data_IF_576025225832
#
_entry.id   IF_576025225832
#
_cell.length_a   1.000
_cell.length_b   1.000
_cell.length_c   1.000
_cell.angle_alpha   90.00
_cell.angle_beta   90.00
_cell.angle_gamma   90.00
#
_symmetry.space_group_name_H-M   'P 1'
#
loop_
_entity.id
_entity.type
_entity.pdbx_description
1 polymer ?
#
# COMPACT_ATOMS: atom_id res chain seq x y z
N UNK A 1 83.72 43.85 -3.58
CA UNK A 1 83.73 42.44 -3.29
C UNK A 1 83.31 42.19 -1.67
N UNK A 2 82.38 42.98 -0.93
CA UNK A 2 82.16 43.15 0.60
C UNK A 2 81.19 41.92 0.61
N UNK A 3 82.27 40.87 1.04
CA UNK A 3 81.65 39.52 2.10
C UNK A 3 81.64 39.97 3.05
N UNK A 4 79.94 40.42 3.81
CA UNK A 4 79.87 40.56 5.43
C UNK A 4 79.92 39.18 6.03
N UNK A 5 80.51 39.03 7.06
CA UNK A 5 80.81 37.21 7.49
C UNK A 5 79.02 37.11 8.32
N UNK A 6 78.41 36.52 7.30
CA UNK A 6 77.03 36.34 7.52
C UNK A 6 77.40 35.58 9.37
N UNK A 7 77.01 35.86 10.55
CA UNK A 7 76.87 35.39 11.58
C UNK A 7 75.84 34.12 11.60
N UNK A 8 76.76 32.88 11.57
CA UNK A 8 75.51 31.70 11.33
C UNK A 8 74.66 31.21 13.04
N UNK A 9 75.61 32.33 13.76
CA UNK A 9 74.99 31.84 14.98
C UNK A 9 73.19 32.40 15.36
N UNK A 10 73.70 33.54 15.26
CA UNK A 10 72.49 34.89 15.20
C UNK A 10 71.25 34.05 13.92
N UNK A 11 71.89 33.57 12.96
CA UNK A 11 70.67 32.89 11.36
C UNK A 11 69.68 31.66 11.95
N UNK A 12 70.71 30.86 12.95
CA UNK A 12 70.74 29.79 13.29
C UNK A 12 69.45 29.96 14.98
N UNK A 13 70.16 30.53 15.22
CA UNK A 13 68.99 31.31 16.54
C UNK A 13 67.32 31.93 16.24
N UNK A 14 67.68 32.27 14.88
CA UNK A 14 66.66 32.78 14.49
C UNK A 14 65.39 31.63 13.46
N UNK A 15 66.43 31.14 13.23
CA UNK A 15 65.61 29.74 12.52
C UNK A 15 65.36 28.98 13.58
N UNK A 16 65.54 28.38 14.45
CA UNK A 16 65.14 28.02 15.70
C UNK A 16 63.93 28.81 16.69
N UNK A 17 63.89 29.88 16.94
CA UNK A 17 62.93 30.78 17.24
C UNK A 17 61.80 30.47 16.46
N UNK A 18 61.90 30.80 14.66
CA UNK A 18 60.76 30.87 13.99
C UNK A 18 60.08 29.24 13.81
N UNK A 19 61.29 28.17 13.65
CA UNK A 19 60.27 26.40 13.75
C UNK A 19 59.79 26.77 15.39
N UNK A 20 60.28 27.30 16.52
CA UNK A 20 59.35 27.10 17.52
C UNK A 20 58.39 27.73 17.85
N UNK A 21 58.13 29.11 16.65
CA UNK A 21 56.55 30.10 16.97
C UNK A 21 55.72 29.14 15.96
N UNK A 22 56.40 28.21 14.92
CA UNK A 22 55.12 27.70 14.22
C UNK A 22 54.81 26.49 14.97
N UNK A 23 55.59 25.72 15.49
CA UNK A 23 55.29 24.44 16.56
C UNK A 23 53.89 24.90 17.94
N UNK A 24 53.90 26.17 17.81
CA UNK A 24 53.72 26.77 19.05
C UNK A 24 52.42 26.97 18.56
N UNK A 25 52.08 27.35 17.47
CA UNK A 25 50.92 28.21 16.56
C UNK A 25 50.42 26.93 15.82
N UNK A 26 51.01 25.12 15.88
CA UNK A 26 50.47 24.69 15.32
C UNK A 26 49.38 23.96 16.97
N UNK A 27 50.17 23.61 17.93
CA UNK A 27 49.41 23.30 19.18
C UNK A 27 48.42 23.99 19.27
N UNK A 28 48.38 25.65 19.75
CA UNK A 28 47.38 25.84 20.11
C UNK A 28 46.08 25.93 18.56
N UNK A 29 46.40 26.40 17.79
CA UNK A 29 45.16 25.60 16.58
C UNK A 29 44.55 24.78 16.87
N UNK A 30 45.25 23.55 16.96
CA UNK A 30 44.88 22.30 17.29
C UNK A 30 43.94 22.09 18.49
N UNK A 31 44.50 22.98 19.66
CA UNK A 31 43.85 22.63 20.57
C UNK A 31 42.31 23.77 20.95
N UNK A 32 42.49 25.21 20.17
CA UNK A 32 41.53 25.81 19.50
C UNK A 32 40.27 24.86 18.76
N UNK A 33 40.52 24.01 17.99
CA UNK A 33 40.33 23.77 17.14
C UNK A 33 39.17 22.35 18.28
N UNK A 34 40.51 21.31 19.41
CA UNK A 34 39.64 20.56 20.42
C UNK A 34 38.39 21.31 21.26
N UNK A 35 39.18 22.70 21.41
CA UNK A 35 37.80 23.34 22.61
C UNK A 35 36.64 23.33 21.66
N UNK A 36 36.77 23.56 20.53
CA UNK A 36 35.16 23.93 19.93
C UNK A 36 35.14 22.46 19.73
N UNK A 37 35.61 21.97 19.26
CA UNK A 37 34.71 20.26 18.69
C UNK A 37 34.05 19.81 20.57
N UNK A 38 34.92 20.14 21.89
CA UNK A 38 34.06 19.38 22.78
C UNK A 38 33.27 20.59 23.33
N UNK A 39 33.13 22.01 22.99
CA UNK A 39 31.94 22.95 23.16
C UNK A 39 30.57 22.63 22.40
N UNK A 40 30.35 22.88 21.46
CA UNK A 40 29.96 21.82 20.40
C UNK A 40 29.00 20.38 21.21
N UNK A 41 30.02 19.83 21.13
CA UNK A 41 29.40 18.11 21.80
C UNK A 41 29.24 18.52 23.46
N UNK A 42 29.31 19.03 23.80
CA UNK A 42 28.49 19.83 25.15
C UNK A 42 27.19 20.63 24.71
N UNK A 43 27.16 21.17 23.73
CA UNK A 43 25.86 22.23 23.37
C UNK A 43 25.09 21.26 22.79
N UNK A 44 25.20 19.94 22.45
CA UNK A 44 24.27 19.22 21.61
C UNK A 44 24.01 18.44 22.38
N UNK A 45 24.80 17.69 23.42
CA UNK A 45 24.31 17.19 24.74
C UNK A 45 23.02 17.51 25.53
N UNK A 46 23.44 18.93 25.66
CA UNK A 46 22.56 19.69 26.68
C UNK A 46 21.09 20.09 26.00
N UNK A 47 21.23 20.11 24.59
CA UNK A 47 19.86 20.33 23.44
C UNK A 47 19.37 19.03 24.28
N UNK A 48 19.95 18.04 23.52
CA UNK A 48 19.33 16.62 23.67
C UNK A 48 18.86 16.28 24.67
N UNK A 49 19.45 16.55 26.10
CA UNK A 49 18.43 16.19 27.52
C UNK A 49 17.84 17.27 27.75
N UNK A 50 17.54 18.38 27.22
CA UNK A 50 16.68 19.37 27.55
C UNK A 50 15.19 19.50 26.53
N UNK A 51 15.58 18.90 25.28
CA UNK A 51 14.04 18.74 24.48
C UNK A 51 13.71 17.48 24.58
N UNK A 52 14.60 16.53 24.40
CA UNK A 52 13.90 15.16 24.51
C UNK A 52 13.32 14.97 25.45
N UNK A 53 14.05 15.51 26.57
CA UNK A 53 13.25 15.49 28.18
C UNK A 53 11.97 16.13 28.15
N UNK A 54 11.78 17.21 27.59
CA UNK A 54 10.71 18.34 27.62
C UNK A 54 9.29 17.35 26.41
N UNK A 55 10.01 17.01 24.82
CA UNK A 55 9.13 16.13 24.44
C UNK A 55 8.37 15.02 25.13
N UNK A 56 9.50 14.00 26.03
CA UNK A 56 8.35 12.99 27.21
C UNK A 56 7.64 13.45 27.85
N UNK A 57 8.12 14.81 28.43
CA UNK A 57 7.10 15.46 29.79
C UNK A 57 5.53 15.57 28.60
N UNK A 58 5.81 16.05 27.46
CA UNK A 58 4.60 16.14 27.07
C UNK A 58 3.55 15.18 26.57
N UNK A 59 4.59 13.66 26.20
CA UNK A 59 4.01 12.69 26.28
C UNK A 59 3.66 11.67 27.38
N UNK A 60 4.23 11.95 28.08
CA UNK A 60 3.73 11.35 29.55
C UNK A 60 3.31 10.12 29.46
N UNK A 61 1.90 9.67 28.88
CA UNK A 61 0.84 8.96 28.40
C UNK A 61 2.27 7.70 28.08
N UNK A 62 2.92 8.00 27.04
CA UNK A 62 3.85 6.86 26.82
C UNK A 62 4.70 6.64 27.79
N UNK A 63 5.16 7.49 28.56
CA UNK A 63 6.39 6.83 29.84
C UNK A 63 6.05 6.09 30.64
N UNK A 64 4.68 5.91 30.77
CA UNK A 64 4.78 4.87 32.50
C UNK A 64 3.93 4.03 32.37
N UNK A 65 3.36 3.34 31.19
CA UNK A 65 2.81 2.14 31.15
C UNK A 65 2.01 2.41 29.76
N UNK A 66 2.41 1.32 29.12
CA UNK A 66 2.46 1.49 27.47
C UNK A 66 0.55 0.41 27.60
N UNK A 67 -0.02 1.50 26.87
CA UNK A 67 -1.67 0.89 26.65
C UNK A 67 -1.50 -0.40 26.52
N UNK A 68 -2.80 -1.29 26.43
CA UNK A 68 -3.03 -2.66 25.67
C UNK A 68 -3.16 -2.03 24.43
N UNK A 69 -2.71 -3.34 23.71
CA UNK A 69 -2.81 -2.91 22.15
C UNK A 69 -3.69 -2.60 21.68
N UNK A 70 -4.24 -1.38 20.81
CA UNK A 70 -5.35 -1.07 20.49
C UNK A 70 -6.34 0.22 21.41
N UNK A 71 -5.71 0.22 22.53
CA UNK A 71 -6.41 1.21 23.30
C UNK A 71 -6.03 2.27 23.15
N UNK A 72 -5.47 3.30 22.47
CA UNK A 72 -4.36 4.36 22.01
C UNK A 72 -5.30 4.70 21.13
N UNK A 73 -5.51 6.12 21.06
CA UNK A 73 -6.18 7.18 20.30
C UNK A 73 -5.35 7.55 19.01
N UNK A 74 -5.85 7.05 17.91
CA UNK A 74 -4.78 7.47 16.78
C UNK A 74 -4.32 8.84 16.39
N UNK A 75 -5.24 9.78 17.39
CA UNK A 75 -4.49 11.01 17.62
C UNK A 75 -3.16 11.02 18.37
N UNK A 76 -3.32 10.38 19.77
CA UNK A 76 -2.31 11.02 20.47
C UNK A 76 -0.96 10.13 19.59
N UNK A 77 -1.10 9.00 19.09
CA UNK A 77 -0.01 8.49 18.24
C UNK A 77 0.04 9.56 16.98
N UNK A 78 -0.65 10.23 16.22
CA UNK A 78 -0.02 11.24 15.55
C UNK A 78 0.69 12.03 15.79
N UNK A 79 -0.10 12.93 17.04
CA UNK A 79 0.98 13.83 17.43
C UNK A 79 2.19 13.63 18.01
N UNK A 80 2.28 12.20 18.75
CA UNK A 80 3.70 11.93 19.22
C UNK A 80 4.61 11.87 18.09
N UNK A 81 4.24 10.65 17.45
CA UNK A 81 5.14 10.67 16.23
C UNK A 81 5.62 11.53 15.56
N UNK A 82 4.69 12.68 14.96
CA UNK A 82 4.81 13.85 14.59
C UNK A 82 6.22 14.93 14.90
N UNK A 83 5.87 14.64 16.41
CA UNK A 83 7.00 15.44 17.11
C UNK A 83 8.41 14.45 17.34
N UNK A 84 8.38 12.94 17.19
CA UNK A 84 9.57 12.60 17.41
C UNK A 84 9.94 12.77 15.40
N UNK A 85 9.51 12.81 14.56
CA UNK A 85 9.89 12.94 13.48
C UNK A 85 10.48 14.34 13.29
N UNK A 86 10.56 15.66 14.02
CA UNK A 86 10.63 17.09 13.78
C UNK A 86 12.51 16.90 14.86
N UNK A 87 12.25 15.88 15.83
CA UNK A 87 12.93 15.81 16.97
C UNK A 87 14.27 14.65 16.01
N UNK A 88 14.12 13.83 15.11
CA UNK A 88 14.76 12.60 14.55
C UNK A 88 15.42 13.95 13.31
N UNK A 89 14.76 14.88 12.98
CA UNK A 89 15.36 15.28 11.89
C UNK A 89 16.78 16.44 12.60
N UNK A 90 16.68 16.99 14.12
CA UNK A 90 18.14 16.61 14.56
C UNK A 90 19.58 16.02 14.69
N UNK A 91 18.39 15.20 15.60
CA UNK A 91 19.35 13.67 15.10
C UNK A 91 20.24 13.50 14.35
N UNK A 92 19.59 13.11 13.10
CA UNK A 92 20.01 12.98 11.90
C UNK A 92 20.90 14.11 11.00
N UNK A 93 20.70 15.68 11.74
CA UNK A 93 21.65 16.96 11.46
C UNK A 93 22.74 16.77 11.94
N UNK A 94 23.02 16.07 13.04
CA UNK A 94 24.19 16.38 14.04
C UNK A 94 23.78 17.27 15.63
N UNK A 95 22.24 17.98 15.38
CA UNK A 95 22.33 19.00 16.18
C UNK A 95 21.78 18.26 17.74
N UNK A 96 21.57 17.05 17.70
CA UNK A 96 21.18 16.44 18.31
C UNK A 96 22.09 15.02 18.81
N UNK A 97 22.64 14.45 19.99
CA UNK A 97 23.43 13.61 20.20
C UNK A 97 22.29 12.14 20.74
N UNK A 98 22.98 11.43 19.40
CA UNK A 98 21.86 10.13 19.74
C UNK A 98 22.16 8.54 20.46
N UNK A 99 23.66 9.06 20.85
CA UNK A 99 23.86 8.05 22.15
C UNK A 99 23.59 8.82 23.49
N UNK A 100 23.37 9.90 23.98
CA UNK A 100 22.53 10.24 24.70
C UNK A 100 21.15 10.04 24.83
N UNK A 101 20.36 9.93 23.31
CA UNK A 101 18.67 9.66 23.29
C UNK A 101 18.59 7.93 23.75
N UNK A 102 19.72 7.27 22.92
CA UNK A 102 19.78 5.87 23.19
C UNK A 102 20.22 5.29 25.02
N UNK A 103 20.93 6.16 26.14
CA UNK A 103 21.06 5.93 27.29
C UNK A 103 19.63 6.22 27.48
N UNK A 104 18.86 7.34 27.33
CA UNK A 104 18.03 7.70 28.60
C UNK A 104 16.57 7.28 28.14
N UNK A 105 16.32 6.52 26.68
CA UNK A 105 15.04 5.95 26.52
C UNK A 105 15.57 5.23 24.67
N UNK A 106 16.10 4.69 24.55
CA UNK A 106 16.59 4.16 23.51
C UNK A 106 15.69 2.63 23.64
N UNK A 107 15.79 1.59 24.75
CA UNK A 107 15.02 0.30 24.73
C UNK A 107 13.41 0.86 24.98
N UNK A 108 13.27 1.80 25.13
CA UNK A 108 12.01 2.69 25.06
C UNK A 108 11.18 2.66 23.97
N UNK A 109 12.01 3.86 23.41
CA UNK A 109 11.81 4.21 21.76
C UNK A 109 11.34 2.57 20.90
N UNK A 110 12.50 1.84 20.98
CA UNK A 110 12.40 0.31 20.34
C UNK A 110 11.14 0.12 20.77
N UNK A 111 10.83 -0.48 21.78
CA UNK A 111 9.25 -1.04 21.99
C UNK A 111 8.66 -0.72 21.60
N UNK A 112 8.04 1.12 21.80
CA UNK A 112 7.15 1.78 21.12
C UNK A 112 7.10 1.53 19.41
N UNK A 113 8.11 1.81 19.31
CA UNK A 113 8.42 1.15 17.56
C UNK A 113 7.26 0.06 17.03
N UNK A 114 8.51 -1.09 17.60
CA UNK A 114 8.34 -2.69 17.30
C UNK A 114 6.15 -2.73 17.73
N UNK A 115 5.99 -1.89 18.72
CA UNK A 115 4.73 -2.79 18.81
C UNK A 115 3.68 -1.69 18.40
N UNK A 116 4.20 -0.08 18.08
CA UNK A 116 2.70 0.67 16.95
C UNK A 116 3.07 1.23 15.70
N UNK A 117 4.36 2.01 16.18
CA UNK A 117 5.06 3.12 15.45
C UNK A 117 5.19 2.25 14.19
N UNK A 118 5.73 1.26 13.78
CA UNK A 118 5.78 0.47 12.44
C UNK A 118 4.68 0.06 11.97
N UNK A 119 3.77 -0.12 12.60
CA UNK A 119 2.51 -0.62 11.87
C UNK A 119 1.62 0.65 11.64
N UNK A 120 1.63 1.50 12.60
CA UNK A 120 0.82 3.07 12.09
C UNK A 120 1.62 3.15 11.11
N UNK A 121 2.91 3.90 10.95
CA UNK A 121 3.43 4.40 9.77
C UNK A 121 3.03 4.01 8.45
N UNK A 122 3.10 2.91 8.27
CA UNK A 122 2.61 1.87 7.23
C UNK A 122 1.22 2.27 6.70
N UNK A 123 0.27 2.22 7.74
CA UNK A 123 -1.59 2.87 7.80
C UNK A 123 -1.39 4.09 7.38
N UNK A 124 -0.60 5.23 8.21
CA UNK A 124 -0.60 6.68 7.63
C UNK A 124 0.05 6.97 6.21
N UNK A 125 0.86 5.70 5.96
CA UNK A 125 1.43 6.38 4.00
C UNK A 125 -0.12 4.96 3.13
N UNK A 126 -0.63 4.32 3.77
CA UNK A 126 -1.69 4.25 2.78
C UNK A 126 -2.66 5.04 2.81
N UNK A 127 -3.31 6.08 3.66
CA UNK A 127 -4.18 6.59 4.07
C UNK A 127 -4.17 8.19 3.35
N UNK A 128 -2.77 8.19 2.66
CA UNK A 128 -2.13 9.87 2.02
C UNK A 128 -2.99 9.89 0.97
N UNK A 129 -3.68 10.91 0.34
CA UNK A 129 -4.15 11.56 -0.62
C UNK A 129 -3.20 11.98 -1.54
N UNK A 130 -3.17 10.94 -2.74
CA UNK A 130 -1.85 11.36 -4.24
C UNK A 130 -2.50 12.61 -4.47
N UNK A 131 -3.50 13.59 -4.09
CA UNK A 131 -3.37 14.59 -5.28
C UNK A 131 -2.62 15.73 -4.88
N UNK A 132 -1.34 15.58 -5.16
CA UNK A 132 -0.79 16.62 -5.30
C UNK A 132 1.10 17.27 -4.25
N UNK A 133 0.80 16.67 -3.09
CA UNK A 133 1.90 17.68 -2.00
C UNK A 133 3.12 16.26 -1.83
N UNK A 134 3.00 15.07 -1.97
CA UNK A 134 4.09 14.36 -1.55
C UNK A 134 4.68 13.29 -2.82
N UNK A 135 5.21 13.26 -3.64
CA UNK A 135 5.52 12.34 -5.11
C UNK A 135 5.91 10.85 -4.50
N UNK A 136 6.53 10.90 -3.20
CA UNK A 136 6.65 9.42 -2.21
C UNK A 136 6.25 9.37 -1.06
N UNK A 137 5.17 8.61 -1.11
CA UNK A 137 4.46 8.66 -0.24
C UNK A 137 5.30 8.23 1.09
N UNK A 138 6.20 6.39 0.57
CA UNK A 138 7.32 6.38 2.11
C UNK A 138 8.03 7.35 2.52
N UNK A 139 8.54 8.54 2.06
CA UNK A 139 9.24 9.52 2.49
C UNK A 139 8.44 9.88 3.65
N UNK A 140 7.14 9.96 3.75
CA UNK A 140 6.45 9.95 5.03
C UNK A 140 6.91 9.34 6.20
N UNK A 141 7.48 9.80 7.88
CA UNK A 141 8.30 10.05 8.77
C UNK A 141 9.57 9.19 8.63
N UNK A 142 10.17 9.51 7.44
CA UNK A 142 11.56 9.08 6.76
C UNK A 142 12.55 9.33 8.10
N UNK A 143 12.69 10.49 8.39
CA UNK A 143 13.32 11.11 9.38
C UNK A 143 13.21 9.83 10.43
N UNK A 144 12.45 9.92 11.52
CA UNK A 144 12.45 9.16 12.72
C UNK A 144 12.90 7.29 12.39
N UNK A 145 12.25 7.12 10.76
CA UNK A 145 12.68 5.81 10.71
C UNK A 145 14.46 5.63 10.64
N UNK A 146 15.15 6.63 10.15
CA UNK A 146 16.77 6.94 10.16
C UNK A 146 17.09 7.08 11.43
N UNK A 147 16.92 7.66 12.59
CA UNK A 147 17.06 7.81 13.41
C UNK A 147 16.51 6.25 14.23
N UNK A 148 15.63 6.05 14.16
CA UNK A 148 15.17 4.29 14.66
C UNK A 148 16.48 3.58 14.09
N UNK A 149 16.55 3.59 12.68
CA UNK A 149 17.65 2.44 12.34
C UNK A 149 19.09 2.73 13.05
N UNK A 150 19.58 3.92 13.06
CA UNK A 150 20.77 4.06 14.07
C UNK A 150 20.65 3.76 15.27
N UNK A 151 19.46 3.87 16.13
CA UNK A 151 19.23 3.64 17.21
C UNK A 151 19.32 1.90 17.88
N UNK A 152 18.84 1.34 16.74
CA UNK A 152 18.70 -0.15 16.51
C UNK A 152 19.85 -0.96 17.13
N UNK A 153 21.00 -0.01 15.87
CA UNK A 153 22.53 -0.59 15.37
C UNK A 153 23.52 -0.08 16.79
N UNK A 154 22.77 1.18 17.61
CA UNK A 154 23.73 1.35 19.19
C UNK A 154 23.60 0.14 19.64
N UNK A 155 22.36 -0.33 19.96
CA UNK A 155 21.73 -1.12 20.60
C UNK A 155 22.42 -2.60 20.12
N UNK A 156 22.65 -2.97 19.35
CA UNK A 156 22.34 -4.48 18.63
C UNK A 156 21.12 -5.24 18.48
N UNK A 157 20.36 -4.52 18.16
CA UNK A 157 18.79 -4.81 17.70
C UNK A 157 18.67 -5.28 16.67
N UNK A 158 18.03 -6.04 16.22
CA UNK A 158 17.53 -6.18 14.84
C UNK A 158 16.33 -5.33 14.66
N UNK A 159 17.08 -4.30 12.80
CA UNK A 159 16.45 -3.12 12.39
C UNK A 159 14.93 -4.11 11.88
N UNK A 160 13.78 -3.74 11.51
CA UNK A 160 12.39 -4.15 10.42
C UNK A 160 11.83 -2.79 10.33
N UNK A 161 12.43 -2.37 9.17
CA UNK A 161 11.45 -1.24 8.53
C UNK A 161 9.91 -1.62 8.86
N UNK A 162 9.26 -0.79 8.62
CA UNK A 162 7.97 0.19 8.34
C UNK A 162 7.53 -0.98 6.73
N UNK A 163 6.49 -1.69 6.16
CA UNK A 163 5.85 -2.33 5.22
C UNK A 163 6.09 -1.01 3.76
N UNK A 164 7.17 -1.71 3.08
CA UNK A 164 6.74 -0.56 1.58
C UNK A 164 5.73 -0.35 1.33
N UNK A 165 5.10 0.84 0.80
CA UNK A 165 3.83 1.21 0.22
C UNK A 165 3.57 1.17 -0.88
N UNK A 166 3.61 -0.09 -2.22
CA UNK A 166 3.69 0.13 -3.25
C UNK A 166 2.42 1.13 -3.73
N UNK A 167 2.04 1.37 -5.01
CA UNK A 167 0.71 2.12 -6.09
C UNK A 167 -0.31 1.16 -5.39
N UNK A 168 -0.01 -0.29 -6.05
CA UNK A 168 -0.86 -1.46 -5.77
C UNK A 168 -1.21 -1.56 -4.13
N UNK A 169 -0.57 -1.64 -3.37
CA UNK A 169 -1.24 -2.12 -1.82
C UNK A 169 -2.09 -0.34 -1.89
N UNK A 170 -1.64 0.59 -2.18
CA UNK A 170 -2.00 2.02 -2.03
C UNK A 170 -3.83 1.77 -2.38
N UNK A 171 -3.98 1.47 -3.84
CA UNK A 171 -5.04 1.57 -4.75
C UNK A 171 -5.83 0.07 -3.92
N UNK A 172 -5.60 -0.81 -3.54
CA UNK A 172 -6.03 -2.14 -2.96
C UNK A 172 -6.84 -1.01 -1.68
N UNK A 173 -6.25 -1.07 -0.98
CA UNK A 173 -6.32 -0.08 0.36
C UNK A 173 -7.67 0.70 0.37
N UNK A 174 -7.51 1.79 -1.43
CA UNK A 174 -8.44 2.93 -1.50
C UNK A 174 -9.83 1.87 -1.87
N UNK A 175 -9.61 1.22 -2.42
CA UNK A 175 -10.78 0.09 -2.50
C UNK A 175 -11.14 -0.44 -1.54
N UNK A 176 -10.96 -1.33 -0.71
CA UNK A 176 -11.42 -1.47 0.55
C UNK A 176 -11.95 -0.90 1.35
N UNK A 177 -11.76 0.96 1.60
CA UNK A 177 -12.25 1.69 2.30
C UNK A 177 -13.44 2.60 1.47
N UNK A 178 -13.56 1.87 0.21
CA UNK A 178 -15.46 2.26 -0.58
C UNK A 178 -16.51 2.32 0.15
N UNK A 179 -17.48 3.20 0.52
CA UNK A 179 -18.58 2.26 1.59
C UNK A 179 -19.17 1.12 0.83
N UNK A 180 -19.17 -0.17 1.65
CA UNK A 180 -19.80 -1.36 0.91
C UNK A 180 -21.42 -1.51 0.86
N UNK A 181 -22.34 -0.01 1.06
CA UNK A 181 -22.98 -0.26 1.16
C UNK A 181 -23.67 0.16 -0.23
N UNK A 182 -23.26 0.63 -1.22
CA UNK A 182 -23.26 1.43 -2.44
C UNK A 182 -22.01 0.72 -3.08
N UNK A 183 -22.72 0.54 -4.65
CA UNK A 183 -21.81 0.40 -5.72
C UNK A 183 -21.15 1.22 -6.75
N UNK A 184 -21.99 2.68 -6.32
CA UNK A 184 -21.70 4.10 -6.79
C UNK A 184 -20.14 4.21 -7.04
N UNK A 185 -19.22 4.62 -5.65
CA UNK A 185 -17.59 4.93 -5.15
C UNK A 185 -17.08 4.25 -6.61
N UNK A 186 -17.37 2.82 -7.01
CA UNK A 186 -16.75 2.31 -7.56
C UNK A 186 -16.87 2.64 -8.73
N UNK A 187 -18.16 2.76 -9.65
CA UNK A 187 -18.80 3.10 -10.81
C UNK A 187 -17.96 4.90 -11.16
N UNK A 188 -18.50 5.53 -10.13
CA UNK A 188 -17.69 6.74 -10.01
C UNK A 188 -15.98 7.02 -10.46
N UNK A 189 -15.07 6.12 -10.02
CA UNK A 189 -13.94 5.77 -10.28
C UNK A 189 -13.21 5.30 -11.56
N UNK A 190 -14.26 4.25 -12.59
CA UNK A 190 -14.30 4.01 -13.57
C UNK A 190 -14.32 5.14 -14.79
N UNK A 191 -15.54 5.73 -14.23
CA UNK A 191 -16.54 6.44 -15.11
C UNK A 191 -15.50 7.27 -15.88
N UNK A 192 -14.29 7.69 -15.35
CA UNK A 192 -13.58 8.94 -15.97
C UNK A 192 -12.60 8.20 -17.04
N UNK A 193 -12.75 7.28 -17.01
CA UNK A 193 -11.78 6.77 -18.11
C UNK A 193 -11.97 6.83 -19.60
N UNK A 194 -11.16 6.89 -20.29
CA UNK A 194 -11.39 7.37 -21.79
C UNK A 194 -12.01 6.65 -22.82
N UNK A 195 -13.22 6.89 -22.80
CA UNK A 195 -13.94 5.80 -23.70
C UNK A 195 -14.90 5.11 -23.17
N UNK A 196 -15.70 4.90 -21.34
CA UNK A 196 -16.11 4.66 -20.65
C UNK A 196 -17.60 4.46 -21.02
N UNK A 197 -18.15 3.29 -21.54
CA UNK A 197 -19.49 3.34 -21.39
C UNK A 197 -20.62 3.27 -20.73
N UNK A 198 -20.81 3.85 -19.43
CA UNK A 198 -21.75 3.23 -18.28
C UNK A 198 -23.46 3.49 -18.59
N UNK A 199 -24.02 2.45 -18.23
CA UNK A 199 -25.93 2.21 -18.22
C UNK A 199 -26.19 1.79 -16.89
N UNK A 200 -27.34 2.62 -16.39
CA UNK A 200 -28.15 2.26 -15.55
C UNK A 200 -29.63 2.03 -15.87
N UNK A 201 -30.19 1.32 -15.37
CA UNK A 201 -31.28 0.51 -15.37
C UNK A 201 -31.97 0.85 -13.72
N UNK A 202 -33.14 0.07 -13.91
CA UNK A 202 -34.13 -0.16 -12.24
C UNK A 202 -32.94 -0.85 -11.20
N UNK A 203 -33.11 -0.35 -9.86
CA UNK A 203 -32.17 -1.25 -8.77
C UNK A 203 -30.77 -1.54 -9.32
N UNK A 204 -30.42 -2.61 -9.08
CA UNK A 204 -29.32 -3.23 -9.76
C UNK A 204 -28.82 -3.49 -10.71
N UNK A 205 -29.42 -3.02 -11.66
CA UNK A 205 -29.35 -2.94 -13.59
C UNK A 205 -28.39 -2.09 -13.59
N UNK A 206 -26.66 -1.99 -13.65
CA UNK A 206 -25.56 -1.21 -13.68
C UNK A 206 -24.25 -1.98 -14.61
N UNK A 207 -23.77 -1.10 -15.63
CA UNK A 207 -22.56 -1.94 -15.51
C UNK A 207 -21.58 -0.46 -15.88
N UNK A 208 -20.63 -0.84 -16.55
CA UNK A 208 -19.51 0.11 -17.04
C UNK A 208 -18.83 -0.57 -17.72
N UNK A 209 -18.28 0.06 -19.20
CA UNK A 209 -17.45 -0.86 -20.16
C UNK A 209 -16.83 0.00 -20.18
N UNK A 210 -15.25 -0.52 -20.50
CA UNK A 210 -14.15 1.03 -21.02
C UNK A 210 -13.45 -0.35 -21.76
N UNK A 211 -13.56 0.54 -23.56
CA UNK A 211 -12.93 -0.55 -24.41
C UNK A 211 -11.28 -0.53 -24.44
N UNK A 212 -10.64 -1.57 -24.90
CA UNK A 212 -9.03 -1.88 -24.91
C UNK A 212 -9.06 -1.64 -26.24
N UNK A 213 -7.76 -1.49 -26.22
CA UNK A 213 -6.82 -0.69 -27.42
C UNK A 213 -6.26 -1.94 -28.43
N UNK A 214 -6.20 -2.93 -27.82
CA UNK A 214 -5.33 -4.23 -28.08
C UNK A 214 -6.48 -4.85 -29.42
N UNK A 215 -6.01 -5.47 -30.31
CA UNK A 215 -6.33 -6.38 -31.31
C UNK A 215 -7.09 -7.46 -30.76
N UNK A 216 -6.24 -8.05 -29.86
CA UNK A 216 -5.95 -9.68 -28.96
C UNK A 216 -6.58 -8.98 -27.46
N UNK A 217 -7.47 -8.40 -27.38
CA UNK A 217 -7.73 -7.73 -25.88
C UNK A 217 -8.93 -9.04 -25.17
N UNK A 218 -8.24 -9.76 -24.42
CA UNK A 218 -8.91 -9.99 -23.36
C UNK A 218 -10.01 -9.02 -22.30
N UNK A 219 -10.99 -9.50 -22.42
CA UNK A 219 -11.91 -8.72 -21.13
C UNK A 219 -11.80 -9.15 -19.96
N UNK A 220 -11.57 -7.95 -18.99
CA UNK A 220 -11.56 -8.30 -17.22
C UNK A 220 -12.82 -7.29 -16.78
N UNK A 221 -13.38 -8.77 -15.52
CA UNK A 221 -14.81 -8.62 -15.14
C UNK A 221 -14.49 -8.46 -13.69
N UNK A 222 -15.48 -7.65 -13.11
CA UNK A 222 -15.41 -7.68 -11.70
C UNK A 222 -16.82 -7.02 -11.51
N UNK A 223 -17.59 -7.16 -10.30
CA UNK A 223 -18.86 -6.14 -9.99
C UNK A 223 -18.56 -5.48 -8.83
N UNK A 224 -19.11 -4.65 -8.66
CA UNK A 224 -18.86 -3.26 -7.77
C UNK A 224 -19.83 -3.15 -6.31
N UNK A 225 -21.27 -4.12 -6.78
CA UNK A 225 -21.86 -4.25 -5.44
C UNK A 225 -21.53 -5.07 -4.45
N UNK A 226 -21.87 -5.27 -3.23
CA UNK A 226 -21.11 -6.28 -2.14
C UNK A 226 -22.56 -6.85 -1.45
N UNK A 227 -22.22 -7.83 -1.03
CA UNK A 227 -23.36 -8.57 -0.43
C UNK A 227 -24.08 -7.21 0.79
N UNK A 228 -23.28 -6.14 1.17
CA UNK A 228 -23.57 -5.53 2.44
C UNK A 228 -24.28 -4.25 1.84
N UNK A 229 -24.63 -4.03 0.13
CA UNK A 229 -25.33 -3.08 0.10
C UNK A 229 -26.53 -2.78 0.42
N UNK A 230 -27.01 -1.64 0.97
CA UNK A 230 -28.33 -1.03 1.08
C UNK A 230 -29.51 -1.26 0.59
N UNK A 231 -29.28 -1.86 -0.91
CA UNK A 231 -30.39 -2.08 -1.55
C UNK A 231 -31.01 -3.38 -1.49
N UNK A 232 -29.98 -4.66 -0.85
CA UNK A 232 -30.51 -5.57 -0.41
C UNK A 232 -30.88 -6.02 1.05
N UNK A 233 -31.29 -5.06 1.82
CA UNK A 233 -32.23 -5.04 3.47
C UNK A 233 -32.87 -4.60 3.24
N UNK A 234 -33.80 -5.28 3.66
CA UNK A 234 -35.50 -5.13 3.78
C UNK A 234 -35.97 -4.86 5.16
N UNK A 235 -34.82 -4.77 5.86
CA UNK A 235 -35.25 -4.50 7.23
C UNK A 235 -34.43 -3.17 7.91
N UNK A 236 -33.00 -3.17 7.35
CA UNK A 236 -32.23 -1.75 7.89
C UNK A 236 -32.91 -0.59 8.15
N UNK A 237 -33.44 -0.36 9.40
CA UNK A 237 -34.08 1.22 9.49
C UNK A 237 -32.58 1.75 8.75
N UNK A 238 -32.93 3.06 8.15
CA UNK A 238 -32.25 4.37 7.29
C UNK A 238 -30.72 4.02 7.41
N UNK A 239 -29.77 3.66 8.64
CA UNK A 239 -28.55 3.95 8.55
C UNK A 239 -27.90 2.68 7.65
N UNK A 240 -27.36 2.99 6.73
CA UNK A 240 -25.98 1.97 5.95
C UNK A 240 -24.72 1.33 6.64
N UNK A 241 -24.53 0.23 6.49
CA UNK A 241 -23.51 -0.51 6.97
C UNK A 241 -22.70 0.37 6.23
N UNK A 242 -21.61 0.76 7.77
CA UNK A 242 -19.89 1.18 7.19
C UNK A 242 -19.35 0.39 7.62
N UNK A 243 -18.19 -0.29 7.04
CA UNK A 243 -17.40 -1.37 6.99
C UNK A 243 -16.29 -0.38 7.88
N UNK A 244 -16.32 -0.70 8.62
CA UNK A 244 -14.83 -0.29 9.60
C UNK A 244 -13.56 -1.58 9.27
N UNK A 245 -12.42 -0.60 8.27
CA UNK A 245 -11.57 -1.44 7.72
C UNK A 245 -10.17 -1.39 8.18
N UNK A 246 -9.68 -2.66 8.85
CA UNK A 246 -8.64 -2.42 9.75
C UNK A 246 -7.24 -3.75 8.92
N UNK A 247 -6.02 -3.22 8.98
CA UNK A 247 -4.76 -4.12 8.76
C UNK A 247 -4.09 -4.61 9.54
N UNK A 248 -3.56 -5.51 9.31
CA UNK A 248 -2.70 -6.42 10.72
C UNK A 248 -1.90 -7.63 10.05
N UNK A 249 -0.79 -7.57 9.84
CA UNK A 249 0.11 -8.52 9.25
C UNK A 249 0.02 -9.16 7.92
N UNK A 250 -0.69 -7.84 7.32
CA UNK A 250 -0.44 -7.83 5.42
C UNK A 250 -2.57 -8.68 4.83
N UNK A 251 -2.72 -8.77 6.34
CA UNK A 251 -4.29 -8.87 6.26
C UNK A 251 -5.12 -8.04 6.58
N UNK A 252 -6.44 -7.66 5.44
CA UNK A 252 -7.03 -6.67 5.34
C UNK A 252 -8.23 -7.71 6.38
N UNK A 253 -9.01 -7.29 7.17
CA UNK A 253 -10.37 -7.80 7.93
C UNK A 253 -11.55 -6.32 8.23
N UNK A 254 -12.27 -6.84 9.25
CA UNK A 254 -13.21 -6.05 9.43
C UNK A 254 -12.91 -6.24 10.86
N UNK A 255 -12.58 -4.36 11.44
CA UNK A 255 -13.01 -4.31 12.75
C UNK A 255 -13.85 -3.93 14.07
N UNK A 256 -14.73 -4.67 13.08
CA UNK A 256 -16.18 -4.72 13.51
C UNK A 256 -17.32 -6.33 13.53
N UNK A 257 -18.46 -6.56 14.01
CA UNK A 257 -18.89 -7.75 14.08
C UNK A 257 -19.79 -7.34 12.75
N UNK A 258 -20.50 -6.18 12.57
CA UNK A 258 -21.37 -5.18 12.09
C UNK A 258 -21.64 -5.79 10.84
N UNK A 259 -20.43 -5.88 9.96
CA UNK A 259 -20.24 -6.49 8.56
C UNK A 259 -18.67 -6.88 7.51
N UNK A 260 -18.50 -7.27 6.62
CA UNK A 260 -17.46 -7.75 6.30
C UNK A 260 -16.81 -5.81 5.75
N UNK A 261 -16.11 -6.47 5.12
CA UNK A 261 -14.92 -5.11 3.93
C UNK A 261 -15.57 -5.30 2.59
N UNK A 262 -16.36 -6.31 2.09
CA UNK A 262 -16.57 -6.30 0.66
C UNK A 262 -15.30 -6.86 -0.41
N UNK A 263 -14.52 -7.48 0.25
CA UNK A 263 -13.02 -7.87 -0.66
C UNK A 263 -13.60 -8.63 -1.80
N UNK A 264 -14.70 -9.46 -1.50
CA UNK A 264 -15.19 -10.62 -2.72
C UNK A 264 -15.55 -9.51 -3.56
N UNK A 265 -15.58 -8.47 -3.88
CA UNK A 265 -16.01 -7.20 -5.00
C UNK A 265 -14.81 -6.61 -5.25
N UNK A 266 -14.05 -5.76 -4.05
CA UNK A 266 -13.52 -4.56 -4.29
C UNK A 266 -12.42 -5.46 -5.06
N UNK A 267 -11.80 -6.19 -4.12
CA UNK A 267 -10.43 -6.79 -4.76
C UNK A 267 -9.95 -6.90 -5.99
N UNK A 268 -11.25 -7.36 -6.57
CA UNK A 268 -11.06 -7.19 -8.08
C UNK A 268 -11.27 -6.13 -8.91
N UNK A 269 -12.15 -5.17 -8.55
CA UNK A 269 -12.26 -3.65 -9.12
C UNK A 269 -10.38 -3.57 -8.82
N UNK A 270 -10.20 -3.29 -8.06
CA UNK A 270 -9.03 -2.85 -7.43
C UNK A 270 -7.67 -3.36 -8.91
N UNK A 271 -7.95 -4.95 -8.96
CA UNK A 271 -7.06 -5.06 -10.32
C UNK A 271 -7.30 -4.50 -11.40
N UNK A 272 -8.60 -4.68 -11.67
CA UNK A 272 -9.06 -4.01 -12.97
C UNK A 272 -8.72 -2.33 -12.96
N UNK A 273 -8.89 -1.68 -11.82
CA UNK A 273 -8.29 -0.30 -11.77
C UNK A 273 -6.59 0.03 -12.41
N UNK A 274 -5.37 -1.27 -11.70
CA UNK A 274 -4.47 -1.33 -11.40
C UNK A 274 -3.76 -2.02 -13.43
N UNK A 275 -4.74 -2.40 -14.25
CA UNK A 275 -4.61 -3.11 -15.05
C UNK A 275 -5.38 -1.94 -16.67
N UNK A 276 -5.95 -0.95 -15.71
CA UNK A 276 -6.50 -0.31 -16.91
C UNK A 276 -6.10 0.16 -18.07
N UNK A 277 -4.77 0.38 -17.83
CA UNK A 277 -3.54 0.86 -18.85
C UNK A 277 -2.84 -0.50 -19.96
N UNK A 278 -3.33 -1.60 -19.36
CA UNK A 278 -2.81 -2.85 -20.09
C UNK A 278 -3.44 -2.82 -21.65
N UNK A 279 -4.32 -2.18 -21.86
CA UNK A 279 -4.95 -2.04 -23.65
C UNK A 279 -6.11 -3.26 -23.83
N UNK A 280 -6.23 -3.83 -22.07
CA UNK A 280 -7.48 -5.11 -22.23
C UNK A 280 -8.72 -4.35 -21.75
N UNK A 281 -9.88 -4.71 -22.45
CA UNK A 281 -11.20 -4.10 -21.74
C UNK A 281 -11.45 -4.53 -20.46
N UNK A 282 -11.68 -3.43 -19.96
CA UNK A 282 -12.60 -3.65 -18.88
C UNK A 282 -14.65 -3.48 -18.56
N UNK A 283 -15.02 -4.55 -17.97
CA UNK A 283 -16.31 -4.55 -17.25
C UNK A 283 -16.71 -4.44 -15.96
N UNK A 284 -17.49 -3.68 -15.64
CA UNK A 284 -17.83 -3.50 -13.74
C UNK A 284 -19.17 -3.52 -14.17
N UNK A 285 -19.88 -4.58 -13.45
CA UNK A 285 -20.88 -4.67 -13.23
C UNK A 285 -21.44 -4.74 -11.85
N UNK A 286 -22.74 -4.10 -11.50
CA UNK A 286 -23.46 -4.33 -10.59
C UNK A 286 -24.40 -5.61 -10.27
N UNK A 287 -24.87 -5.80 -9.26
CA UNK A 287 -26.09 -7.16 -9.16
C UNK A 287 -25.46 -8.56 -9.44
N UNK A 288 -24.23 -8.43 -9.01
CA UNK A 288 -23.80 -10.33 -9.18
C UNK A 288 -24.64 -11.16 -7.85
N UNK A 289 -24.61 -10.59 -6.57
CA UNK A 289 -24.44 -11.06 -5.48
C UNK A 289 -25.88 -11.26 -5.24
N UNK A 290 -26.96 -10.79 -5.82
CA UNK A 290 -28.39 -11.19 -6.14
C UNK A 290 -28.91 -11.53 -7.83
N UNK A 291 -27.83 -12.50 -8.57
CA UNK A 291 -28.51 -13.43 -9.35
C UNK A 291 -28.10 -12.29 -11.08
N UNK A 292 -26.64 -12.06 -11.16
CA UNK A 292 -26.39 -11.13 -12.41
C UNK A 292 -26.77 -10.31 -12.96
N UNK A 293 -27.74 -9.48 -12.40
CA UNK A 293 -28.69 -8.29 -12.26
C UNK A 293 -28.18 -7.58 -13.80
N UNK A 294 -26.83 -7.14 -13.62
CA UNK A 294 -25.67 -5.95 -14.31
C UNK A 294 -25.70 -6.68 -15.86
N UNK A 295 -24.81 -8.27 -15.71
CA UNK A 295 -25.22 -8.79 -16.78
C UNK A 295 -26.22 -9.26 -17.82
N UNK A 296 -27.30 -9.88 -17.50
CA UNK A 296 -28.46 -9.66 -17.75
C UNK A 296 -28.77 -8.18 -18.75
N UNK A 297 -29.34 -6.92 -17.55
CA UNK A 297 -29.28 -6.09 -18.25
C UNK A 297 -28.18 -5.11 -19.40
N UNK A 298 -27.12 -5.90 -19.10
CA UNK A 298 -26.01 -5.70 -20.29
C UNK A 298 -26.73 -5.93 -21.81
N UNK A 299 -26.73 -7.73 -21.54
CA UNK A 299 -27.50 -8.72 -22.84
C UNK A 299 -28.89 -7.83 -23.54
N UNK A 300 -29.76 -7.69 -22.39
CA UNK A 300 -31.02 -7.35 -22.68
C UNK A 300 -31.04 -5.78 -23.63
N UNK A 301 -30.25 -4.84 -22.67
CA UNK A 301 -30.32 -3.25 -23.20
C UNK A 301 -29.40 -2.92 -24.07
N UNK A 302 -28.11 -3.58 -24.50
CA UNK A 302 -27.64 -3.00 -25.27
C UNK A 302 -26.61 -4.45 -26.25
N UNK A 303 -27.69 -4.97 -26.61
CA UNK A 303 -27.38 -6.20 -27.74
C UNK A 303 -25.87 -6.39 -28.28
N UNK A 304 -25.49 -4.72 -28.91
CA UNK A 304 -24.37 -4.43 -29.96
C UNK A 304 -22.84 -4.58 -29.12
N UNK A 305 -22.60 -4.02 -27.82
CA UNK A 305 -21.97 -4.15 -26.61
C UNK A 305 -21.95 -5.28 -26.42
N UNK A 306 -23.54 -6.25 -26.14
CA UNK A 306 -23.02 -7.84 -25.66
C UNK A 306 -22.59 -8.71 -26.98
N UNK A 307 -22.81 -8.20 -28.21
CA UNK A 307 -22.15 -8.97 -29.43
C UNK A 307 -20.24 -8.01 -28.96
N UNK A 308 -20.19 -7.41 -29.24
CA UNK A 308 -18.77 -6.90 -29.02
C UNK A 308 -17.60 -7.32 -28.04
N UNK A 309 -18.43 -7.48 -26.26
CA UNK A 309 -17.53 -8.32 -25.65
C UNK A 309 -17.45 -9.64 -26.01
N UNK A 310 -18.19 -10.56 -26.92
CA UNK A 310 -18.19 -11.55 -26.98
C UNK A 310 -17.23 -12.04 -28.53
N UNK A 311 -16.76 -10.72 -28.95
CA UNK A 311 -15.36 -11.16 -29.75
C UNK A 311 -14.47 -10.86 -29.40
N UNK A 312 -14.28 -10.75 -27.74
CA UNK A 312 -12.69 -10.66 -26.56
C UNK A 312 -12.10 -12.17 -27.19
N UNK A 313 -10.74 -12.32 -26.78
CA UNK A 313 -10.12 -13.62 -27.19
C UNK A 313 -10.33 -14.37 -26.01
N UNK A 314 -10.88 -13.74 -24.62
CA UNK A 314 -12.00 -14.94 -23.84
C UNK A 314 -12.39 -13.51 -22.70
N UNK A 315 -13.01 -13.99 -22.00
CA UNK A 315 -13.06 -13.22 -20.40
C UNK A 315 -12.70 -13.91 -19.11
N UNK A 316 -11.77 -12.94 -18.41
CA UNK A 316 -11.23 -12.78 -17.32
C UNK A 316 -12.62 -12.91 -16.03
N UNK A 317 -12.82 -13.51 -15.10
CA UNK A 317 -13.59 -12.74 -13.80
C UNK A 317 -12.43 -12.63 -12.92
N UNK A 318 -12.25 -11.58 -11.96
CA UNK A 318 -11.30 -11.54 -11.02
C UNK A 318 -12.24 -11.27 -9.45
N UNK A 319 -12.76 -12.43 -9.30
CA UNK A 319 -14.22 -12.37 -7.85
C UNK A 319 -14.19 -13.80 -7.53
N UNK A 320 -13.02 -14.36 -6.96
CA UNK A 320 -12.83 -15.75 -6.51
C UNK A 320 -12.62 -15.67 -5.22
N UNK A 321 -13.12 -16.22 -3.96
CA UNK A 321 -12.38 -16.90 -2.74
C UNK A 321 -11.09 -18.22 -3.23
N UNK A 322 -10.08 -17.56 -2.09
CA UNK A 322 -8.48 -18.33 -2.43
C UNK A 322 -7.68 -17.81 -2.87
N UNK A 323 -6.42 -18.55 -3.06
CA UNK A 323 -5.23 -18.23 -4.00
C UNK A 323 -4.82 -18.65 -4.75
N UNK A 324 -5.56 -19.83 -5.37
CA UNK A 324 -4.42 -20.41 -6.46
C UNK A 324 -5.50 -21.74 -7.10
N UNK A 325 -6.51 -21.21 -7.22
CA UNK A 325 -7.47 -21.95 -8.17
C UNK A 325 -8.37 -21.30 -9.34
N UNK A 326 -8.98 -22.00 -10.32
CA UNK A 326 -10.05 -21.35 -11.03
C UNK A 326 -11.11 -22.07 -10.89
N UNK A 327 -12.19 -21.20 -11.24
CA UNK A 327 -13.96 -21.70 -11.90
C UNK A 327 -14.21 -21.28 -13.11
N UNK A 328 -14.94 -21.92 -14.17
CA UNK A 328 -15.36 -21.88 -15.24
C UNK A 328 -17.29 -22.12 -15.38
N UNK A 329 -17.74 -21.86 -14.02
CA UNK A 329 -19.18 -22.53 -14.13
C UNK A 329 -19.95 -22.83 -14.86
N UNK A 330 -19.82 -24.10 -15.84
CA UNK A 330 -20.24 -24.49 -16.55
C UNK A 330 -20.35 -24.17 -18.07
N UNK A 331 -19.65 -22.96 -18.04
CA UNK A 331 -19.37 -22.51 -19.66
C UNK A 331 -18.68 -23.65 -20.27
N UNK A 332 -18.68 -24.12 -21.40
CA UNK A 332 -18.61 -24.73 -22.16
C UNK A 332 -16.76 -24.71 -22.70
N UNK A 333 -16.16 -24.76 -22.09
CA UNK A 333 -14.69 -23.97 -22.08
C UNK A 333 -14.29 -25.58 -23.24
N UNK A 334 -13.12 -25.01 -24.43
CA UNK A 334 -12.16 -25.90 -24.54
C UNK A 334 -10.97 -26.60 -23.89
N UNK A 335 -10.34 -28.19 -24.34
CA UNK A 335 -9.33 -28.32 -23.68
C UNK A 335 -7.89 -27.14 -23.80
N UNK A 336 -7.49 -26.84 -24.47
CA UNK A 336 -6.92 -25.77 -25.36
C UNK A 336 -6.55 -24.38 -24.27
N UNK A 337 -8.10 -24.11 -23.78
CA UNK A 337 -8.39 -22.73 -23.21
C UNK A 337 -7.90 -23.46 -21.54
N UNK A 338 -8.42 -24.74 -21.39
CA UNK A 338 -8.08 -25.01 -20.06
C UNK A 338 -6.66 -25.36 -19.52
N UNK A 339 -5.39 -25.70 -20.45
CA UNK A 339 -4.56 -26.36 -20.68
C UNK A 339 -3.76 -24.52 -20.76
N UNK A 340 -4.66 -23.69 -21.48
CA UNK A 340 -3.98 -22.06 -21.63
C UNK A 340 -4.24 -21.32 -19.78
N UNK A 341 -4.99 -21.30 -19.41
CA UNK A 341 -5.19 -20.98 -17.68
C UNK A 341 -3.95 -21.97 -17.27
N UNK A 342 -4.10 -23.24 -16.89
CA UNK A 342 -3.39 -24.05 -16.05
C UNK A 342 -1.73 -23.57 -16.33
N UNK A 343 -1.56 -23.58 -17.19
CA UNK A 343 -0.17 -22.81 -17.93
C UNK A 343 0.29 -21.56 -17.40
N UNK A 344 -0.51 -20.63 -17.79
CA UNK A 344 -0.10 -19.21 -17.72
C UNK A 344 -0.50 -18.93 -16.07
N UNK A 345 -1.34 -19.00 -15.05
CA UNK A 345 -1.41 -19.38 -13.77
C UNK A 345 -0.83 -20.62 -13.32
N UNK A 346 -0.83 -21.51 -13.02
CA UNK A 346 -0.50 -22.31 -12.22
C UNK A 346 -1.62 -22.63 -11.38
N UNK A 347 -2.64 -22.13 -11.35
CA UNK A 347 -3.92 -22.43 -10.57
C UNK A 347 -4.63 -24.06 -10.77
N UNK A 348 -5.34 -24.20 -9.75
CA UNK A 348 -6.21 -25.93 -10.39
C UNK A 348 -7.65 -25.68 -10.60
N UNK A 349 -8.11 -26.15 -11.27
CA UNK A 349 -9.57 -26.45 -11.80
C UNK A 349 -10.03 -26.44 -10.34
N UNK A 350 -11.00 -25.62 -10.20
CA UNK A 350 -12.08 -26.33 -8.86
C UNK A 350 -13.23 -26.76 -9.42
N UNK A 351 -14.58 -27.82 -9.53
CA UNK A 351 -15.86 -27.37 -9.85
C UNK A 351 -16.80 -27.49 -8.75
N UNK A 352 -17.74 -26.88 -8.72
CA UNK A 352 -18.94 -26.68 -8.09
C UNK A 352 -20.24 -25.69 -8.40
N UNK A 353 -21.21 -25.87 -8.22
CA UNK A 353 -22.73 -25.28 -8.22
C UNK A 353 -22.45 -23.74 -7.82
N UNK A 354 -22.46 -22.62 -8.10
CA UNK A 354 -22.30 -21.45 -8.71
C UNK A 354 -22.81 -20.74 -9.48
N UNK A 355 -23.19 -19.34 -9.33
CA UNK A 355 -23.78 -18.78 -10.85
C UNK A 355 -22.86 -17.45 -10.74
N UNK A 356 -22.51 -16.91 -10.98
CA UNK A 356 -21.54 -15.67 -12.03
C UNK A 356 -21.81 -14.65 -12.97
N UNK A 357 -21.48 -14.07 -12.63
CA UNK A 357 -21.51 -13.16 -14.42
C UNK A 357 -21.03 -13.44 -15.61
N UNK A 358 -19.57 -13.60 -15.17
CA UNK A 358 -19.15 -14.87 -16.71
C UNK A 358 -20.03 -15.87 -17.30
N UNK A 359 -20.79 -16.31 -16.54
CA UNK A 359 -21.81 -17.56 -16.65
C UNK A 359 -22.97 -17.21 -17.73
N UNK A 360 -23.64 -15.78 -17.25
CA UNK A 360 -24.04 -15.27 -18.54
C UNK A 360 -23.59 -14.31 -19.38
N UNK A 361 -22.30 -13.98 -19.57
CA UNK A 361 -21.56 -13.00 -20.57
C UNK A 361 -20.78 -14.09 -21.74
N UNK A 362 -20.43 -15.45 -21.30
CA UNK A 362 -19.87 -16.00 -22.20
C UNK A 362 -20.70 -17.09 -23.21
N UNK A 363 -21.10 -16.35 -23.72
CA UNK A 363 -22.22 -16.64 -24.95
C UNK A 363 -21.06 -17.48 -26.07
N UNK A 364 -20.12 -16.83 -26.70
CA UNK A 364 -19.45 -17.31 -28.08
C UNK A 364 -17.94 -17.28 -27.64
N UNK A 365 -17.77 -16.90 -26.43
CA UNK A 365 -15.69 -16.84 -26.23
C UNK A 365 -15.88 -17.62 -24.97
N UNK A 366 -14.74 -18.31 -24.44
CA UNK A 366 -14.08 -18.65 -23.11
C UNK A 366 -14.11 -18.27 -21.85
N UNK A 367 -14.51 -18.45 -20.84
CA UNK A 367 -14.40 -17.16 -19.53
C UNK A 367 -13.89 -18.16 -18.27
N UNK A 368 -13.30 -17.22 -17.28
CA UNK A 368 -12.81 -18.28 -16.23
C UNK A 368 -12.63 -17.17 -15.27
N UNK A 369 -13.20 -17.72 -13.87
CA UNK A 369 -12.77 -16.63 -12.77
C UNK A 369 -11.72 -17.15 -11.60
N UNK A 370 -10.49 -16.49 -11.47
CA UNK A 370 -9.73 -16.58 -10.64
C UNK A 370 -9.96 -16.03 -9.79
N UNK A 371 -9.41 -16.95 -8.43
CA UNK A 371 -9.04 -16.80 -7.00
C UNK A 371 -8.12 -15.65 -6.86
N UNK A 372 -8.60 -14.40 -5.98
CA UNK A 372 -8.19 -13.65 -5.70
C UNK A 372 -7.70 -12.79 -4.45
N UNK A 373 -7.77 -13.87 -3.04
CA UNK A 373 -6.99 -13.77 -2.20
C UNK A 373 -7.93 -13.37 -0.77
N UNK A 374 -9.30 -12.97 -0.76
CA UNK A 374 -10.30 -13.29 -0.06
C UNK A 374 -10.60 -14.41 0.83
N UNK A 375 -11.47 -14.48 1.59
CA UNK A 375 -11.92 -15.57 2.39
C UNK A 375 -12.86 -14.99 3.12
N UNK A 376 -14.14 -15.91 3.59
CA UNK A 376 -15.45 -15.82 4.33
C UNK A 376 -15.72 -14.62 3.75
N UNK A 377 -16.54 -14.87 2.40
CA UNK A 377 -17.15 -13.88 1.60
C UNK A 377 -18.39 -13.71 2.59
N UNK A 378 -19.15 -12.55 2.48
CA UNK A 378 -20.54 -12.53 3.10
C UNK A 378 -20.36 -12.58 4.37
N UNK A 379 -19.62 -12.65 5.08
CA UNK A 379 -19.60 -12.47 6.92
C UNK A 379 -18.48 -11.41 7.19
N UNK A 380 -19.12 -10.89 8.59
CA UNK A 380 -18.18 -9.86 8.96
C UNK A 380 -16.59 -10.04 9.25
N UNK A 381 -16.32 -11.79 9.93
CA UNK A 381 -15.23 -12.30 9.75
C UNK A 381 -14.93 -12.59 8.27
N UNK A 382 -15.12 -11.99 6.90
CA UNK A 382 -14.40 -11.73 5.63
C UNK A 382 -13.05 -10.87 5.66
N UNK A 383 -12.29 -11.57 5.13
CA UNK A 383 -10.57 -11.12 5.29
C UNK A 383 -10.04 -11.47 3.70
N UNK A 384 -8.91 -10.51 3.45
CA UNK A 384 -8.12 -10.05 2.47
C UNK A 384 -6.69 -10.15 2.42
N UNK A 385 -5.91 -11.14 1.86
CA UNK A 385 -4.79 -12.00 2.09
C UNK A 385 -3.66 -10.75 1.05
N UNK A 386 -3.09 -10.02 2.00
CA UNK A 386 -2.35 -8.91 0.61
C UNK A 386 -1.30 -9.60 -0.40
N UNK A 387 -0.73 -10.67 0.19
CA UNK A 387 0.19 -11.03 -0.68
C UNK A 387 -0.61 -12.03 -1.20
N UNK A 388 -1.78 -12.56 -1.43
CA UNK A 388 -2.02 -13.49 -2.05
C UNK A 388 -2.98 -12.97 -3.53
N UNK A 389 -3.24 -11.76 -3.23
CA UNK A 389 -3.95 -10.98 -4.18
C UNK A 389 -2.89 -10.31 -4.72
N UNK A 390 -1.79 -9.94 -4.27
CA UNK A 390 -0.61 -9.43 -5.17
C UNK A 390 0.07 -10.78 -6.53
N UNK A 391 -0.20 -11.79 -5.92
CA UNK A 391 0.33 -12.55 -6.41
C UNK A 391 -0.61 -13.01 -7.62
N UNK A 392 -1.88 -12.84 -7.72
CA UNK A 392 -2.87 -13.39 -8.58
C UNK A 392 -2.78 -11.88 -9.41
N UNK A 393 -2.83 -10.48 -9.14
CA UNK A 393 -2.12 -9.54 -10.07
C UNK A 393 -1.31 -9.44 -10.74
N UNK A 394 0.05 -10.11 -10.28
CA UNK A 394 1.12 -10.62 -11.07
C UNK A 394 1.21 -11.57 -11.78
N UNK A 395 0.73 -12.51 -11.38
CA UNK A 395 0.06 -13.93 -12.82
C UNK A 395 -1.05 -12.91 -13.48
N UNK A 396 -1.90 -12.56 -13.44
CA UNK A 396 -2.82 -11.84 -14.74
C UNK A 396 -1.70 -10.65 -15.02
N UNK A 397 -1.24 -9.80 -14.86
CA UNK A 397 -0.29 -8.91 -15.23
C UNK A 397 0.37 -9.31 -16.82
N UNK A 398 1.46 -10.92 -16.20
CA UNK A 398 2.06 -11.32 -16.98
C UNK A 398 1.71 -11.87 -18.16
N UNK A 399 0.31 -12.73 -17.56
CA UNK A 399 -0.32 -13.30 -18.70
C UNK A 399 -0.98 -12.68 -19.67
N UNK A 400 -1.27 -10.84 -19.96
CA UNK A 400 -2.20 -9.99 -20.14
C UNK A 400 -0.96 -9.62 -21.52
N UNK A 401 0.30 -9.36 -20.72
CA UNK A 401 1.61 -8.76 -21.60
C UNK A 401 1.96 -9.85 -22.57
N UNK A 402 1.39 -11.01 -22.96
CA UNK A 402 1.18 -11.57 -23.96
C UNK A 402 0.55 -11.55 -25.12
N UNK A 403 0.77 -12.16 -26.10
CA UNK A 403 -0.76 -12.55 -27.18
C UNK A 403 -1.36 -13.37 -27.47
N UNK A 404 -2.55 -12.91 -27.23
CA UNK A 404 -3.66 -13.63 -26.82
C UNK A 404 -4.49 -14.44 -27.55
N UNK A 405 -4.32 -15.25 -27.96
CA UNK A 405 -5.06 -16.34 -28.78
C UNK A 405 -6.68 -16.07 -28.42
N UNK A 406 -7.78 -16.03 -29.31
CA UNK A 406 -9.10 -16.37 -29.26
C UNK A 406 -9.72 -17.78 -29.04
N UNK A 407 -10.11 -17.54 -27.75
CA UNK A 407 -10.72 -19.01 -27.66
C UNK A 407 -12.39 -19.16 -27.15
N UNK A 408 -12.63 -19.43 -28.91
CA UNK A 408 -14.39 -20.00 -28.69
C UNK A 408 -14.89 -20.84 -27.28
N UNK A 409 -16.12 -20.68 -27.04
CA UNK A 409 -16.62 -22.24 -26.54
C UNK A 409 -16.81 -23.28 -27.32
N UNK A 410 -16.69 -24.23 -27.08
CA UNK A 410 -17.21 -25.58 -27.58
C UNK A 410 -18.57 -25.82 -28.06
N UNK A 411 -18.97 -25.84 -29.13
CA UNK A 411 -20.14 -26.48 -29.79
C UNK A 411 -20.77 -27.41 -29.75
#
# INVERSE_FOLDING_TARGET
>A
MFGFPVDYVSLAIDILGFAAAIVTFIITAKSDEQATIDQTNKERVRATLTDFATLRREHQYFGRKLPASGSMEQRDLKEYLSNLERFAVGCNMGAYDLEVVSRMSGGQLIRHYQRYFRDYITERRLNYRIDGAISDVNAIYIEFENMMKELHDLRGVEWRAPEHVSEEHHILHHFLHLPVSTSEPVFARFRHLRGAIESHGEGKQGYLYVPGTRPDRCLLVAHADTYFDQAYREDSGDAALEACVVRDGGVYRSGTNACGIGADDRAGCAMLWLLRNSGHSLLVLDGEEHGQIGAHFLEASNPRLFDEINRHTFMLQLDRRGASDYKTYGIPVTADFLSFIERETGYVRTEGTGKTDIGTLCRDVCGVNLSVGYYNEHHPEETLVVAEWERTLNIVRTMLDKDLARFPVAR
#
